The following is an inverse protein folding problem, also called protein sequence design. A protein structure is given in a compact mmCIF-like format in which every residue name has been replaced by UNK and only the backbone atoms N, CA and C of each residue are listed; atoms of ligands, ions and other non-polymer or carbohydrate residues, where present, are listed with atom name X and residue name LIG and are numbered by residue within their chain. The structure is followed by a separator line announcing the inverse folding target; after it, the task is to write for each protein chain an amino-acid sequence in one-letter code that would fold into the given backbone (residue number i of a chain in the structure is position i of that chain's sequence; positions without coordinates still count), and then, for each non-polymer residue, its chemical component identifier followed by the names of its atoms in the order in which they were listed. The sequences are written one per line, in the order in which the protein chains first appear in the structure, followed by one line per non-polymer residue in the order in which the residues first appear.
data_IF_347512948478
#
_entry.id   IF_347512948478
#
_cell.length_a   1.000
_cell.length_b   1.000
_cell.length_c   1.000
_cell.angle_alpha   90.00
_cell.angle_beta   90.00
_cell.angle_gamma   90.00
#
_symmetry.space_group_name_H-M   'P 1'
#
loop_
_entity.id
_entity.type
_entity.pdbx_description
1 polymer ?
#
# COMPACT_ATOMS: atom_id res chain seq x y z
N UNK A 1 -28.88 -24.70 16.65
CA UNK A 1 -27.97 -23.76 17.40
C UNK A 1 -29.06 -22.63 17.50
N UNK A 2 -29.36 -21.67 19.00
CA UNK A 2 -30.29 -20.74 19.06
C UNK A 2 -29.86 -20.06 17.72
N UNK A 3 -31.05 -19.23 17.50
CA UNK A 3 -31.34 -18.16 16.20
C UNK A 3 -30.77 -16.60 16.86
N UNK A 4 -30.74 -16.42 17.90
CA UNK A 4 -30.57 -15.19 18.34
C UNK A 4 -28.48 -15.17 18.49
N UNK A 5 -28.05 -16.26 18.81
CA UNK A 5 -26.61 -16.50 18.93
C UNK A 5 -26.14 -16.48 17.81
N UNK A 6 -26.62 -16.63 16.34
CA UNK A 6 -26.66 -17.05 14.95
C UNK A 6 -26.46 -15.57 15.01
N UNK A 7 -27.93 -14.60 14.65
CA UNK A 7 -27.33 -12.99 14.58
C UNK A 7 -26.56 -12.36 15.87
N UNK A 8 -26.52 -12.38 16.80
CA UNK A 8 -26.02 -11.63 17.31
C UNK A 8 -24.30 -11.68 17.05
N UNK A 9 -23.70 -13.10 16.74
CA UNK A 9 -22.40 -12.76 16.13
C UNK A 9 -22.33 -13.20 14.71
N UNK A 10 -23.08 -12.48 14.20
CA UNK A 10 -23.78 -11.95 12.64
C UNK A 10 -23.02 -10.48 12.76
N UNK A 11 -23.66 -9.71 13.75
CA UNK A 11 -23.88 -8.54 13.62
C UNK A 11 -22.75 -7.78 14.57
N UNK A 12 -21.87 -8.61 15.57
CA UNK A 12 -20.53 -8.40 15.71
C UNK A 12 -19.43 -8.82 14.64
N UNK A 13 -19.61 -9.54 13.82
CA UNK A 13 -18.69 -9.94 12.81
C UNK A 13 -18.87 -8.56 11.54
N UNK A 14 -19.98 -8.02 11.13
CA UNK A 14 -20.34 -7.34 10.38
C UNK A 14 -19.53 -6.08 10.84
N UNK A 15 -19.83 -5.56 12.26
CA UNK A 15 -19.35 -4.61 13.15
C UNK A 15 -17.16 -4.72 12.87
N UNK A 16 -17.38 -5.52 13.07
CA UNK A 16 -15.77 -5.87 13.08
C UNK A 16 -15.17 -5.67 11.79
N UNK A 17 -15.93 -6.09 10.86
CA UNK A 17 -15.48 -5.83 9.23
C UNK A 17 -15.06 -4.70 9.06
N UNK A 18 -16.63 -3.95 9.42
CA UNK A 18 -16.49 -2.47 8.82
C UNK A 18 -15.41 -1.72 9.27
N UNK A 19 -15.15 -2.06 10.91
CA UNK A 19 -14.13 -1.59 11.79
C UNK A 19 -12.35 -1.75 11.16
N UNK A 20 -12.14 -3.05 10.74
CA UNK A 20 -10.75 -3.43 10.54
C UNK A 20 -11.11 -2.83 8.76
N UNK A 21 -11.75 -2.17 8.02
CA UNK A 21 -11.61 -1.81 6.81
C UNK A 21 -11.34 -0.19 6.72
N UNK A 22 -12.11 0.88 8.45
CA UNK A 22 -11.68 1.94 8.65
C UNK A 22 -10.06 1.83 9.14
N UNK A 23 -9.76 1.10 9.84
CA UNK A 23 -8.84 0.94 10.47
C UNK A 23 -7.10 1.09 9.36
N UNK A 24 -7.84 -0.22 8.23
CA UNK A 24 -6.99 -0.24 7.26
C UNK A 24 -6.57 0.93 6.29
N UNK A 25 -8.01 1.63 5.97
CA UNK A 25 -7.64 2.70 5.36
C UNK A 25 -7.47 3.99 5.87
N UNK A 26 -7.58 3.72 7.29
CA UNK A 26 -6.41 4.81 8.51
C UNK A 26 -5.09 4.66 8.14
N UNK A 27 -4.63 3.32 8.11
CA UNK A 27 -2.95 3.28 8.03
C UNK A 27 -2.45 3.19 6.77
N UNK A 28 -3.43 2.68 5.57
CA UNK A 28 -2.75 3.20 4.38
C UNK A 28 -2.78 5.03 3.96
N UNK A 29 -3.55 5.58 4.36
CA UNK A 29 -3.37 6.71 4.60
C UNK A 29 -2.11 7.78 4.91
N UNK A 30 -1.81 6.69 6.90
CA UNK A 30 -0.45 7.35 7.16
C UNK A 30 0.89 7.05 6.48
N UNK A 31 0.54 5.63 5.40
CA UNK A 31 1.65 4.99 4.16
C UNK A 31 1.67 6.08 3.25
N UNK A 32 0.74 6.75 2.67
CA UNK A 32 1.23 7.24 1.83
C UNK A 32 1.43 8.69 1.97
N UNK A 33 1.06 9.49 3.38
CA UNK A 33 2.12 10.78 3.53
C UNK A 33 3.39 9.78 4.09
N UNK A 34 3.92 8.73 4.50
CA UNK A 34 5.17 8.94 4.89
C UNK A 34 6.08 8.38 3.11
N UNK A 35 5.45 8.00 2.73
CA UNK A 35 5.65 7.66 0.79
C UNK A 35 5.92 9.06 0.69
N UNK A 36 4.83 9.73 0.41
CA UNK A 36 5.16 11.06 -0.26
C UNK A 36 6.16 12.07 0.55
N UNK A 37 6.14 11.40 2.14
CA UNK A 37 7.57 12.66 2.64
C UNK A 37 8.95 12.20 2.49
N UNK A 38 9.01 10.53 2.75
CA UNK A 38 10.45 10.04 2.20
C UNK A 38 10.73 10.07 0.82
N UNK A 39 9.35 10.39 -0.20
CA UNK A 39 9.88 10.24 -1.75
C UNK A 39 9.96 11.88 -2.25
N UNK A 40 9.59 12.87 -1.46
CA UNK A 40 9.30 14.01 -2.08
C UNK A 40 10.85 14.73 -2.24
N UNK A 41 11.33 14.00 -1.80
CA UNK A 41 13.07 14.99 -1.61
C UNK A 41 14.25 14.12 -2.73
N UNK A 42 13.44 12.77 -3.62
CA UNK A 42 14.10 12.12 -4.44
C UNK A 42 13.64 12.85 -5.68
N UNK A 43 14.58 13.53 -6.15
CA UNK A 43 14.80 14.19 -7.38
C UNK A 43 15.09 12.68 -8.15
N UNK A 44 14.01 12.14 -8.93
CA UNK A 44 13.94 11.81 -9.94
C UNK A 44 14.59 11.55 -11.31
N UNK A 45 15.54 12.58 -11.41
CA UNK A 45 16.63 13.59 -12.55
C UNK A 45 18.33 13.06 -12.18
N UNK A 46 18.24 12.37 -10.92
CA UNK A 46 19.08 12.13 -9.99
C UNK A 46 19.55 10.23 -9.89
N UNK A 47 18.14 9.91 -10.24
CA UNK A 47 18.15 8.36 -9.80
C UNK A 47 18.99 7.95 -11.38
N UNK A 48 19.98 6.96 -11.26
CA UNK A 48 20.71 6.50 -12.83
C UNK A 48 19.93 5.71 -13.08
N UNK A 49 19.68 6.02 -14.30
CA UNK A 49 18.61 5.48 -14.90
C UNK A 49 19.61 4.58 -16.27
N UNK A 50 19.17 3.17 -15.96
CA UNK A 50 19.89 2.46 -17.00
C UNK A 50 19.71 2.58 -18.58
N UNK A 51 20.77 2.52 -18.64
CA UNK A 51 20.89 3.03 -21.09
C UNK A 51 21.10 1.80 -21.37
N UNK A 52 20.29 1.71 -22.69
CA UNK A 52 21.00 0.71 -23.12
C UNK A 52 21.93 0.74 -24.08
N UNK A 53 22.82 -0.30 -24.23
CA UNK A 53 24.30 0.08 -24.54
C UNK A 53 24.10 -0.44 -26.08
N UNK A 54 24.67 0.23 -27.05
CA UNK A 54 24.07 0.49 -29.07
C UNK A 54 25.40 -1.08 -29.29
N UNK A 55 26.01 -1.26 -28.79
CA UNK A 55 27.03 -2.15 -29.18
C UNK A 55 26.84 -3.93 -28.21
N UNK A 56 26.45 -3.53 -27.35
CA UNK A 56 25.64 -4.82 -26.38
C UNK A 56 24.63 -5.45 -26.48
N UNK A 57 23.95 -4.52 -26.28
CA UNK A 57 22.54 -4.70 -25.95
C UNK A 57 21.79 -5.05 -24.56
N UNK A 58 23.48 -4.48 -23.98
CA UNK A 58 22.66 -4.77 -22.05
C UNK A 58 22.72 -3.40 -21.70
N UNK A 59 22.33 -3.55 -20.90
CA UNK A 59 21.84 -2.14 -19.68
C UNK A 59 23.16 -1.65 -19.11
N UNK A 60 23.39 -0.73 -18.75
CA UNK A 60 24.27 0.11 -18.11
C UNK A 60 24.05 1.17 -16.94
N UNK A 61 24.42 1.29 -16.48
CA UNK A 61 24.10 2.93 -15.43
C UNK A 61 24.85 3.54 -16.37
N UNK A 62 23.59 4.88 -16.40
CA UNK A 62 24.20 6.12 -17.45
C UNK A 62 24.74 7.09 -16.64
#
# INVERSE_FOLDING_TARGET
MPPLLVLAGSLIGIAMVRWAFRTAGRVNQELEVARATVFAEVDRATLPTLRPDPVTGAYRPG
#
